data_IF_042336940370
#
_entry.id   IF_042336940370
#
_cell.length_a   1.000
_cell.length_b   1.000
_cell.length_c   1.000
_cell.angle_alpha   90.00
_cell.angle_beta   90.00
_cell.angle_gamma   90.00
#
_symmetry.space_group_name_H-M   'P 1'
#
loop_
_entity.id
_entity.type
_entity.pdbx_description
1 polymer ?
#
# COMPACT_ATOMS: atom_id res chain seq x y z
N UNK A 1 23.46 -37.34 12.44
CA UNK A 1 21.98 -37.69 12.32
C UNK A 1 20.92 -37.60 10.72
N UNK A 2 21.19 -39.22 10.27
CA UNK A 2 20.58 -39.38 9.06
C UNK A 2 19.66 -39.22 8.35
N UNK A 3 19.85 -38.64 7.28
CA UNK A 3 18.52 -37.68 6.58
C UNK A 3 17.20 -38.81 6.23
N UNK A 4 16.02 -38.44 6.08
CA UNK A 4 15.47 -39.10 5.13
C UNK A 4 15.26 -40.31 4.43
N UNK A 5 16.00 -39.08 3.55
CA UNK A 5 16.35 -39.34 1.93
C UNK A 5 17.31 -40.19 2.05
N UNK A 6 18.52 -40.26 2.25
CA UNK A 6 19.51 -41.52 2.94
C UNK A 6 19.11 -42.83 3.43
N UNK A 7 18.05 -42.34 4.05
CA UNK A 7 17.04 -43.92 4.66
C UNK A 7 16.37 -44.60 3.28
N UNK A 8 15.80 -43.59 2.76
CA UNK A 8 15.46 -44.17 1.83
C UNK A 8 16.09 -45.05 0.42
N UNK A 9 17.64 -44.42 0.52
CA UNK A 9 18.38 -44.94 -0.76
C UNK A 9 18.84 -46.23 0.02
N UNK A 10 19.08 -45.66 1.27
CA UNK A 10 19.79 -47.37 1.77
C UNK A 10 18.84 -48.32 2.14
N UNK A 11 17.69 -47.85 2.17
CA UNK A 11 16.17 -48.89 2.21
C UNK A 11 16.00 -49.68 0.27
N UNK A 12 16.19 -48.53 -0.52
CA UNK A 12 16.10 -49.40 -1.71
C UNK A 12 17.33 -50.48 -2.26
N UNK A 13 18.60 -49.62 -1.37
CA UNK A 13 20.04 -50.38 -2.37
C UNK A 13 19.76 -51.88 -1.29
N UNK A 14 18.84 -52.22 -0.18
CA UNK A 14 18.83 -53.58 0.84
C UNK A 14 18.23 -54.20 -0.45
N UNK A 15 17.02 -53.75 -1.01
CA UNK A 15 15.79 -53.88 -1.99
C UNK A 15 16.49 -55.07 -3.03
N UNK A 16 17.37 -54.33 -3.63
CA UNK A 16 17.84 -54.41 -4.56
C UNK A 16 19.19 -55.39 -4.95
N UNK A 17 20.29 -55.21 -3.83
CA UNK A 17 21.48 -55.80 -3.72
C UNK A 17 21.13 -57.31 -3.03
N UNK A 18 20.41 -56.98 -1.63
CA UNK A 18 20.26 -57.98 -1.14
C UNK A 18 18.58 -59.03 -1.35
N UNK A 19 18.17 -58.89 -2.61
CA UNK A 19 16.66 -59.11 -2.45
C UNK A 19 15.52 -59.37 -1.34
N UNK A 20 15.95 -58.27 -0.18
CA UNK A 20 14.96 -58.27 1.31
C UNK A 20 13.88 -57.83 0.86
N UNK A 21 12.62 -57.91 1.33
CA UNK A 21 11.76 -57.52 1.40
C UNK A 21 11.12 -55.45 2.12
N UNK A 22 10.79 -54.86 1.76
CA UNK A 22 10.70 -53.27 2.37
C UNK A 22 10.74 -53.56 3.34
N UNK A 23 9.41 -54.01 4.10
CA UNK A 23 9.89 -54.51 5.36
C UNK A 23 11.08 -55.00 5.91
N UNK A 24 11.69 -56.07 5.91
CA UNK A 24 13.00 -56.08 6.18
C UNK A 24 14.04 -55.42 6.05
N UNK A 25 13.87 -54.49 5.19
CA UNK A 25 15.00 -53.70 4.50
C UNK A 25 14.19 -52.36 5.47
N UNK A 26 13.59 -51.97 5.93
CA UNK A 26 12.89 -50.89 7.27
C UNK A 26 13.07 -50.87 8.58
N UNK A 27 13.11 -52.54 8.71
CA UNK A 27 13.24 -53.05 9.92
C UNK A 27 14.72 -53.05 10.49
N UNK A 28 15.60 -53.48 9.17
CA UNK A 28 17.46 -53.28 9.64
C UNK A 28 17.96 -52.22 9.97
N UNK A 29 16.96 -50.72 9.15
CA UNK A 29 17.76 -49.20 9.00
C UNK A 29 16.99 -48.67 10.32
N UNK A 30 15.95 -49.49 10.71
CA UNK A 30 15.21 -48.86 11.87
C UNK A 30 14.62 -47.46 11.13
N UNK A 31 13.64 -47.54 10.11
CA UNK A 31 13.31 -46.85 9.09
C UNK A 31 11.54 -46.88 9.64
N UNK A 32 10.78 -46.55 9.67
CA UNK A 32 9.29 -46.56 9.09
C UNK A 32 8.70 -46.30 8.09
N UNK A 33 7.86 -47.55 7.49
CA UNK A 33 7.40 -47.58 6.28
C UNK A 33 7.00 -46.73 5.29
N UNK A 34 6.12 -45.81 6.16
CA UNK A 34 5.37 -44.81 5.60
C UNK A 34 6.48 -43.63 5.50
N UNK A 35 7.45 -43.47 6.12
CA UNK A 35 8.33 -42.62 5.96
C UNK A 35 9.12 -42.86 4.40
N UNK A 36 9.50 -43.96 4.14
CA UNK A 36 10.42 -44.69 3.22
C UNK A 36 9.20 -44.49 1.97
N UNK A 37 8.03 -44.99 1.65
CA UNK A 37 6.71 -45.06 1.05
C UNK A 37 6.69 -43.35 0.50
N UNK A 38 6.83 -42.29 1.37
CA UNK A 38 6.58 -40.84 1.34
C UNK A 38 7.12 -40.77 -0.06
N UNK A 39 6.01 -40.05 -0.75
CA UNK A 39 6.67 -39.73 -2.47
C UNK A 39 5.93 -37.92 -1.57
N UNK A 40 7.06 -37.01 -2.28
CA UNK A 40 6.65 -35.23 -2.17
C UNK A 40 5.54 -35.60 -3.44
N UNK A 41 3.86 -35.49 -2.96
CA UNK A 41 3.24 -34.86 -3.90
C UNK A 41 2.54 -33.44 -4.22
N UNK A 42 4.33 -32.66 -3.72
CA UNK A 42 3.49 -31.17 -4.25
C UNK A 42 4.04 -31.13 -5.28
N UNK A 43 3.15 -30.06 -6.30
CA UNK A 43 3.39 -29.61 -7.14
C UNK A 43 4.60 -28.58 -7.46
N UNK A 44 5.31 -28.53 -8.46
CA UNK A 44 6.40 -27.96 -8.99
C UNK A 44 6.11 -26.58 -8.63
N UNK A 45 7.13 -25.92 -7.98
CA UNK A 45 6.60 -24.46 -7.82
C UNK A 45 7.96 -23.37 -8.32
N UNK A 46 8.30 -24.35 -9.38
CA UNK A 46 8.90 -23.28 -10.53
C UNK A 46 8.63 -22.09 -11.03
N UNK A 47 7.47 -22.68 -11.89
CA UNK A 47 6.94 -21.71 -12.55
C UNK A 47 6.05 -19.82 -11.60
N UNK A 48 5.80 -20.30 -10.67
CA UNK A 48 5.59 -19.65 -9.41
C UNK A 48 6.56 -18.96 -9.21
N UNK A 49 7.77 -18.91 -8.93
CA UNK A 49 8.76 -18.86 -8.43
C UNK A 49 9.58 -17.71 -9.50
N UNK A 50 9.30 -18.52 -10.44
CA UNK A 50 9.78 -17.25 -11.79
C UNK A 50 9.01 -15.98 -11.84
N UNK A 51 7.11 -16.28 -11.81
CA UNK A 51 6.55 -15.46 -11.88
C UNK A 51 6.83 -14.18 -10.61
N UNK A 52 6.91 -14.61 -9.81
CA UNK A 52 6.92 -14.23 -7.89
C UNK A 52 8.64 -13.44 -8.56
N UNK A 53 10.07 -13.61 -9.05
CA UNK A 53 11.01 -12.72 -8.79
C UNK A 53 10.91 -11.66 -10.18
N UNK A 54 10.09 -12.09 -11.32
CA UNK A 54 9.39 -11.20 -12.54
C UNK A 54 8.63 -9.88 -11.22
N UNK A 55 8.08 -10.13 -11.08
CA UNK A 55 7.08 -9.08 -9.96
C UNK A 55 7.80 -8.56 -9.55
N UNK A 56 8.95 -9.14 -8.69
CA UNK A 56 10.02 -8.62 -7.29
C UNK A 56 10.83 -7.34 -7.92
N UNK A 57 11.15 -7.71 -9.49
CA UNK A 57 12.23 -7.04 -9.89
C UNK A 57 11.36 -5.76 -10.89
N UNK A 58 9.82 -6.10 -11.22
CA UNK A 58 9.78 -4.96 -11.63
C UNK A 58 8.88 -4.14 -10.19
N UNK A 59 8.77 -4.76 -9.08
CA UNK A 59 8.59 -3.89 -8.48
C UNK A 59 9.36 -3.74 -7.00
N UNK A 60 10.33 -3.21 -7.10
CA UNK A 60 11.67 -3.58 -5.91
C UNK A 60 11.24 -3.29 -4.57
N UNK A 61 10.48 -2.39 -4.42
CA UNK A 61 10.00 -1.79 -3.14
C UNK A 61 8.95 -2.24 -2.72
N UNK A 62 7.92 -3.68 -3.22
CA UNK A 62 6.98 -4.41 -2.80
C UNK A 62 7.15 -5.44 -1.87
N UNK A 63 6.37 -5.62 -0.55
CA UNK A 63 6.59 -6.68 -0.34
C UNK A 63 5.56 -8.12 -0.29
N UNK A 64 5.87 -9.29 0.24
CA UNK A 64 5.21 -10.43 -0.27
C UNK A 64 3.84 -9.99 -0.36
N UNK A 65 3.43 -9.50 0.58
CA UNK A 65 1.55 -9.12 0.53
C UNK A 65 1.22 -8.57 -0.81
N UNK A 66 1.89 -7.55 -0.92
CA UNK A 66 1.50 -6.79 -2.04
C UNK A 66 1.83 -7.86 -3.59
N UNK A 67 3.26 -8.43 -3.39
CA UNK A 67 2.86 -9.44 -4.73
C UNK A 67 1.60 -10.24 -4.67
N UNK A 68 1.42 -11.37 -3.42
CA UNK A 68 0.89 -11.55 -3.25
C UNK A 68 -0.94 -11.16 -3.77
N UNK A 69 -1.26 -9.62 -3.77
CA UNK A 69 -2.56 -9.39 -4.25
C UNK A 69 -2.05 -9.20 -6.50
N UNK A 70 -0.95 -8.71 -6.52
CA UNK A 70 -0.53 -8.79 -7.64
C UNK A 70 -0.86 -10.42 -8.63
N UNK A 71 -0.32 -11.11 -7.79
CA UNK A 71 -0.62 -12.80 -8.05
C UNK A 71 -1.93 -13.31 -8.25
N UNK A 72 -2.45 -12.67 -7.25
CA UNK A 72 -3.91 -13.10 -7.26
C UNK A 72 -4.89 -12.42 -8.21
N UNK A 73 -4.55 -11.07 -8.69
CA UNK A 73 -5.19 -10.30 -9.80
C UNK A 73 -4.65 -10.99 -10.76
N UNK A 74 -3.94 -12.21 -11.44
CA UNK A 74 -3.20 -13.09 -12.55
C UNK A 74 -4.01 -13.99 -12.50
N UNK A 75 -4.91 -14.62 -11.84
CA UNK A 75 -5.70 -15.74 -11.45
C UNK A 75 -4.37 -16.85 -10.57
N UNK A 76 -3.55 -16.45 -10.03
CA UNK A 76 -2.23 -17.48 -9.34
C UNK A 76 -3.28 -17.12 -7.82
N UNK A 77 -4.14 -18.01 -7.78
CA UNK A 77 -4.47 -18.65 -6.44
C UNK A 77 -3.70 -19.02 -5.09
N UNK A 78 -2.86 -18.58 -3.77
CA UNK A 78 -2.30 -19.51 -3.57
C UNK A 78 -2.50 -18.97 -1.34
N UNK A 79 -2.01 -19.80 -0.89
CA UNK A 79 -2.05 -19.37 0.41
C UNK A 79 -1.12 -18.70 0.63
N UNK A 80 -1.11 -17.54 1.53
CA UNK A 80 -0.19 -16.34 1.76
C UNK A 80 1.36 -17.11 2.71
N UNK A 81 1.00 -17.70 3.26
CA UNK A 81 2.08 -18.71 4.19
C UNK A 81 2.89 -19.26 3.40
N UNK A 82 2.49 -20.04 1.87
CA UNK A 82 3.32 -20.25 0.85
C UNK A 82 4.04 -19.22 0.31
N UNK A 83 3.46 -18.37 0.13
CA UNK A 83 3.65 -17.00 -0.80
C UNK A 83 5.27 -16.49 0.07
N UNK A 84 4.95 -16.35 1.57
CA UNK A 84 5.73 -15.41 2.15
C UNK A 84 6.82 -16.66 2.46
N UNK A 85 7.11 -18.20 2.63
CA UNK A 85 7.94 -18.39 2.52
C UNK A 85 9.09 -18.47 1.16
N UNK A 86 8.43 -18.72 0.03
CA UNK A 86 8.99 -18.95 -1.33
C UNK A 86 9.51 -17.44 -1.54
N UNK A 87 8.77 -16.39 -1.16
CA UNK A 87 9.35 -14.77 -0.97
C UNK A 87 10.63 -15.05 -0.29
N UNK A 88 10.78 -15.48 0.89
CA UNK A 88 11.95 -15.82 1.89
C UNK A 88 13.36 -16.39 1.19
N UNK A 89 12.51 -17.73 1.13
CA UNK A 89 13.68 -18.37 0.29
C UNK A 89 14.26 -17.81 -1.16
N UNK A 90 13.82 -17.23 -2.17
CA UNK A 90 14.48 -16.62 -3.21
C UNK A 90 14.77 -15.52 -2.74
N UNK A 91 15.11 -14.76 -1.55
CA UNK A 91 15.71 -13.94 -0.59
C UNK A 91 15.51 -12.33 -1.38
N UNK A 92 13.92 -12.11 -1.45
CA UNK A 92 13.03 -10.72 -2.14
C UNK A 92 12.86 -10.17 -1.05
N UNK A 93 13.05 -10.16 0.01
CA UNK A 93 12.93 -9.37 0.98
C UNK A 93 13.50 -7.76 1.37
N UNK A 94 12.32 -7.15 1.16
CA UNK A 94 12.87 -5.75 1.23
C UNK A 94 13.45 -4.67 2.51
N UNK A 95 14.28 -4.77 2.52
CA UNK A 95 15.01 -3.71 3.33
C UNK A 95 14.25 -2.72 4.29
N UNK A 96 13.39 -2.82 5.27
CA UNK A 96 12.90 -0.83 5.59
C UNK A 96 14.46 -0.57 5.66
N UNK A 97 13.96 0.91 5.06
CA UNK A 97 14.96 1.75 5.28
C UNK A 97 14.47 2.17 6.69
N UNK A 98 15.58 2.39 7.81
CA UNK A 98 15.20 2.27 8.78
C UNK A 98 15.17 4.07 9.41
N UNK A 99 13.92 4.33 10.02
CA UNK A 99 13.89 5.59 10.38
C UNK A 99 13.89 5.60 12.11
N UNK A 100 14.72 6.71 12.39
CA UNK A 100 14.14 6.39 14.18
C UNK A 100 12.65 6.39 14.79
N UNK A 101 12.02 5.28 16.05
CA UNK A 101 11.26 5.27 16.34
C UNK A 101 11.10 6.77 17.40
N UNK A 102 9.60 7.89 16.72
CA UNK A 102 9.55 8.56 17.37
C UNK A 102 8.37 8.15 18.36
N UNK A 103 8.43 8.68 19.85
CA UNK A 103 7.32 8.95 20.76
C UNK A 103 6.13 9.51 19.85
N UNK A 104 4.70 8.50 20.10
CA UNK A 104 3.95 9.09 19.85
C UNK A 104 2.89 9.53 20.84
N UNK A 105 2.80 11.03 20.70
CA UNK A 105 2.08 11.76 21.78
C UNK A 105 0.45 11.54 20.95
N UNK A 106 -0.02 12.12 21.69
CA UNK A 106 -1.86 12.21 22.04
C UNK A 106 -1.85 13.04 20.66
N UNK A 107 -2.57 11.88 19.78
CA UNK A 107 -3.07 12.61 18.50
C UNK A 107 -4.52 13.22 18.60
N UNK A 108 -4.43 13.82 18.18
CA UNK A 108 -6.31 14.54 17.94
C UNK A 108 -6.64 13.46 16.46
N UNK A 109 -7.52 13.56 16.61
CA UNK A 109 -8.16 12.35 15.41
C UNK A 109 -8.65 13.49 14.02
N UNK A 110 -7.87 13.65 13.01
CA UNK A 110 -8.36 14.15 11.92
C UNK A 110 -9.32 14.03 11.49
N UNK A 111 -10.22 14.65 11.08
CA UNK A 111 -11.15 14.97 10.73
C UNK A 111 -11.07 14.04 9.00
N UNK A 112 -12.08 13.18 9.23
CA UNK A 112 -11.58 12.52 8.14
C UNK A 112 -12.51 12.47 6.54
N UNK A 113 -12.30 12.93 5.65
CA UNK A 113 -13.47 13.73 4.14
C UNK A 113 -14.41 12.18 4.31
N UNK A 114 -15.69 12.51 3.72
CA UNK A 114 -16.64 11.48 3.49
C UNK A 114 -16.97 11.08 1.78
N UNK A 115 -16.11 11.91 1.45
CA UNK A 115 -16.26 11.70 -0.42
C UNK A 115 -14.96 12.86 -0.97
N UNK A 116 -15.12 12.53 -2.09
CA UNK A 116 -14.33 12.81 -3.25
C UNK A 116 -14.15 14.48 -3.38
N UNK A 117 -13.31 14.53 -3.65
CA UNK A 117 -12.95 16.21 -3.68
C UNK A 117 -13.77 16.92 -2.37
N UNK A 118 -13.81 16.32 -1.17
CA UNK A 118 -13.86 17.21 -0.18
C UNK A 118 -12.65 18.03 0.53
N UNK A 119 -11.62 17.36 0.61
CA UNK A 119 -10.27 17.72 0.64
C UNK A 119 -9.10 17.28 -0.48
N UNK A 120 -8.29 18.14 -0.46
CA UNK A 120 -6.99 18.05 -0.99
C UNK A 120 -5.87 18.70 -0.16
N UNK A 121 -5.09 17.61 -0.02
CA UNK A 121 -3.82 17.60 0.54
C UNK A 121 -2.57 18.21 -0.54
N UNK A 122 -1.39 18.67 0.01
CA UNK A 122 -0.46 19.09 -1.40
C UNK A 122 0.48 19.42 -0.12
N UNK A 123 2.00 19.27 -0.75
CA UNK A 123 2.87 19.09 -0.01
C UNK A 123 4.04 19.47 -1.02
N UNK A 124 5.22 20.09 -0.85
CA UNK A 124 6.55 20.08 -1.97
C UNK A 124 8.22 18.60 -1.47
N UNK A 125 7.97 17.67 -2.69
CA UNK A 125 9.04 17.01 -2.04
C UNK A 125 10.35 17.70 -3.11
N UNK A 126 11.56 17.83 -2.59
CA UNK A 126 13.00 18.29 -2.98
C UNK A 126 13.36 16.70 -3.57
N UNK A 127 14.49 16.96 -4.45
CA UNK A 127 15.26 15.97 -5.33
C UNK A 127 16.30 16.87 -5.89
N UNK A 128 17.36 15.86 -6.73
CA UNK A 128 18.26 16.54 -7.53
C UNK A 128 18.28 15.55 -9.04
N UNK A 129 18.81 16.41 -9.30
CA UNK A 129 19.05 15.46 -11.39
C UNK A 129 20.58 14.98 -10.86
N UNK A 130 20.79 13.89 -11.67
CA UNK A 130 22.56 13.70 -12.22
C UNK A 130 23.64 14.73 -11.77
N UNK A 131 23.03 15.71 -12.70
CA UNK A 131 24.06 16.40 -12.59
C UNK A 131 24.39 17.72 -11.04
N UNK A 132 23.74 17.22 -9.83
CA UNK A 132 23.66 18.22 -9.00
C UNK A 132 22.37 19.32 -9.13
N UNK A 133 21.64 19.44 -10.30
CA UNK A 133 20.94 20.79 -9.96
C UNK A 133 19.42 20.32 -9.35
N UNK A 134 19.26 20.92 -8.42
CA UNK A 134 17.77 21.01 -7.44
C UNK A 134 16.40 21.01 -8.21
N UNK A 135 15.92 20.09 -8.37
CA UNK A 135 14.29 20.40 -8.40
C UNK A 135 13.26 20.45 -7.56
N UNK A 136 12.07 20.59 -7.76
CA UNK A 136 10.70 20.53 -6.80
C UNK A 136 9.72 19.55 -7.69
N UNK A 137 9.07 19.08 -6.44
CA UNK A 137 7.70 18.34 -7.06
C UNK A 137 6.26 18.57 -6.17
N UNK A 138 5.89 19.46 -6.74
CA UNK A 138 4.39 19.26 -6.08
C UNK A 138 3.31 18.23 -5.87
N UNK A 139 3.04 17.99 -5.29
CA UNK A 139 2.14 16.52 -5.08
C UNK A 139 0.80 16.80 -4.67
N UNK A 140 -0.34 16.76 -5.31
CA UNK A 140 -1.20 16.24 -4.64
C UNK A 140 -2.24 15.83 -4.76
N UNK A 141 -2.88 15.39 -3.49
CA UNK A 141 -3.42 13.97 -3.57
C UNK A 141 -4.94 14.22 -2.55
N UNK A 142 -5.71 13.73 -3.03
CA UNK A 142 -7.33 13.50 -2.86
C UNK A 142 -7.13 12.61 -1.64
N UNK A 143 -7.58 13.48 -0.03
CA UNK A 143 -7.63 12.52 1.10
C UNK A 143 -8.70 11.60 1.34
N UNK A 144 -9.80 11.30 0.72
CA UNK A 144 -10.62 10.26 0.68
C UNK A 144 -10.44 8.87 -0.55
N UNK A 145 -10.20 9.39 -1.45
CA UNK A 145 -9.76 8.29 -2.80
C UNK A 145 -8.13 7.99 -2.43
N UNK A 146 -7.12 8.61 -2.16
CA UNK A 146 -5.81 8.31 -1.98
C UNK A 146 -5.36 8.79 -3.55
N UNK A 147 -6.28 9.21 -4.24
CA UNK A 147 -5.66 9.51 -5.75
C UNK A 147 -4.60 10.52 -5.57
N UNK A 148 -3.32 10.02 -6.12
CA UNK A 148 -2.59 11.43 -6.77
C UNK A 148 -2.99 11.76 -8.10
N UNK A 149 -3.77 13.27 -7.70
CA UNK A 149 -4.22 14.35 -8.85
C UNK A 149 -3.37 14.86 -9.45
N UNK A 150 -1.51 15.41 -8.81
CA UNK A 150 -0.84 15.98 -9.60
C UNK A 150 0.76 15.20 -9.02
N UNK A 151 1.46 15.48 -9.82
CA UNK A 151 2.60 15.64 -10.04
C UNK A 151 3.61 16.48 -10.84
N UNK A 152 3.92 17.54 -10.04
CA UNK A 152 4.42 18.37 -10.92
C UNK A 152 5.60 19.17 -10.39
N UNK A 153 7.06 18.60 -11.50
CA UNK A 153 8.22 18.73 -11.36
C UNK A 153 8.87 20.16 -11.76
N UNK A 154 9.37 21.06 -11.18
CA UNK A 154 9.87 22.20 -11.76
C UNK A 154 11.25 22.13 -11.16
N UNK A 155 12.36 23.25 -11.71
CA UNK A 155 12.97 24.26 -11.08
C UNK A 155 12.79 25.18 -10.26
N UNK A 156 11.77 25.94 -10.48
CA UNK A 156 10.91 26.87 -9.56
C UNK A 156 9.40 26.66 -9.93
N UNK A 157 8.98 26.53 -8.74
CA UNK A 157 7.33 26.37 -8.27
C UNK A 157 6.66 27.32 -7.60
N UNK A 158 6.50 28.48 -7.94
CA UNK A 158 6.06 29.64 -7.61
C UNK A 158 4.07 29.69 -7.42
N UNK A 159 3.87 30.35 -6.38
CA UNK A 159 2.22 30.13 -6.05
C UNK A 159 1.60 30.64 -7.68
N UNK A 160 1.73 31.25 -8.34
CA UNK A 160 0.92 31.14 -9.69
C UNK A 160 1.00 29.78 -10.85
N UNK A 161 2.17 28.95 -10.54
CA UNK A 161 2.06 28.04 -11.18
C UNK A 161 1.30 26.99 -10.06
N UNK A 162 1.62 26.72 -8.81
CA UNK A 162 0.24 25.95 -8.26
C UNK A 162 -0.92 26.43 -8.56
N UNK A 163 -1.19 27.69 -8.34
CA UNK A 163 -2.67 27.83 -8.88
C UNK A 163 -2.97 27.36 -10.45
N UNK A 164 -2.35 27.38 -11.55
CA UNK A 164 -2.25 26.93 -12.68
C UNK A 164 -2.41 25.14 -12.44
N UNK A 165 -1.56 24.59 -11.83
CA UNK A 165 -1.84 23.19 -11.50
C UNK A 165 -3.13 22.71 -11.16
N UNK A 166 -3.65 23.58 -10.40
CA UNK A 166 -4.86 23.15 -9.67
C UNK A 166 -5.96 23.24 -10.71
N UNK A 167 -6.33 24.42 -10.90
CA UNK A 167 -7.29 25.05 -12.36
C UNK A 167 -7.16 23.69 -13.15
N UNK A 168 -6.25 22.91 -13.36
CA UNK A 168 -6.15 22.43 -14.68
C UNK A 168 -6.92 20.99 -13.77
N UNK A 169 -6.63 20.69 -12.63
CA UNK A 169 -7.16 19.12 -11.88
C UNK A 169 -8.16 19.90 -11.67
N UNK A 170 -9.16 20.92 -11.41
CA UNK A 170 -10.60 21.11 -10.97
C UNK A 170 -11.00 21.18 -12.19
N UNK A 171 -10.40 21.55 -13.54
CA UNK A 171 -11.05 21.34 -15.01
C UNK A 171 -11.65 19.98 -15.44
N UNK A 172 -10.71 18.68 -14.51
CA UNK A 172 -10.72 17.71 -15.26
C UNK A 172 -11.94 16.95 -14.08
N UNK A 173 -12.06 17.28 -12.86
CA UNK A 173 -12.26 16.34 -11.64
C UNK A 173 -13.36 16.93 -11.03
N UNK A 174 -13.32 18.42 -10.56
CA UNK A 174 -14.36 19.06 -9.95
C UNK A 174 -13.84 20.00 -9.40
N UNK A 175 -14.21 21.00 -8.47
CA UNK A 175 -13.58 21.57 -7.61
C UNK A 175 -13.73 20.87 -6.18
N UNK A 176 -12.78 20.92 -5.57
CA UNK A 176 -12.45 20.80 -3.86
C UNK A 176 -13.51 21.74 -3.13
N UNK A 177 -13.71 21.11 -2.13
CA UNK A 177 -14.18 22.28 -0.57
C UNK A 177 -13.09 22.87 -0.47
N UNK A 178 -12.33 22.03 -0.05
CA UNK A 178 -10.57 22.24 0.80
C UNK A 178 -9.66 21.92 0.34
N UNK A 179 -8.46 22.94 0.53
CA UNK A 179 -7.29 22.41 0.27
C UNK A 179 -6.13 22.32 1.48
N UNK A 180 -5.16 21.57 1.69
CA UNK A 180 -4.71 21.26 3.52
C UNK A 180 -3.26 21.61 2.43
N UNK A 181 -2.43 22.63 3.06
CA UNK A 181 -1.09 22.69 3.02
C UNK A 181 -0.20 23.05 4.20
N UNK A 182 1.36 22.89 3.93
CA UNK A 182 2.22 23.18 5.15
C UNK A 182 2.34 24.90 4.84
N UNK A 183 2.88 25.71 5.70
CA UNK A 183 3.44 27.07 5.76
C UNK A 183 4.22 27.49 4.42
N UNK A 184 4.64 26.51 3.41
CA UNK A 184 5.70 27.03 2.88
C UNK A 184 5.71 28.34 1.83
N UNK A 185 6.90 29.20 1.92
CA UNK A 185 6.68 30.60 0.94
C UNK A 185 5.68 29.99 -0.32
N UNK A 186 5.68 29.15 -0.81
CA UNK A 186 4.94 29.65 -2.18
C UNK A 186 3.85 29.42 -1.87
N UNK A 187 3.51 28.32 -1.10
CA UNK A 187 2.21 28.43 -0.49
C UNK A 187 1.10 29.35 0.45
N UNK A 188 2.15 30.11 1.31
CA UNK A 188 1.37 31.44 2.06
C UNK A 188 1.39 32.72 0.66
N UNK A 189 1.62 32.36 -0.53
CA UNK A 189 2.06 33.51 -1.27
C UNK A 189 0.58 33.79 -1.45
N UNK A 190 0.50 35.49 -2.00
CA UNK A 190 -0.44 36.63 -2.45
C UNK A 190 -1.08 35.97 -3.54
N UNK A 191 -0.48 35.54 -4.75
CA UNK A 191 -1.10 34.70 -5.55
C UNK A 191 -1.86 33.67 -5.17
N UNK A 192 -1.46 32.63 -4.23
CA UNK A 192 -2.68 31.35 -3.61
C UNK A 192 -3.43 32.20 -3.29
N UNK A 193 -3.34 33.05 -2.19
CA UNK A 193 -4.45 33.78 -1.64
C UNK A 193 -5.51 34.21 -2.46
N UNK A 194 -5.50 34.80 -3.35
CA UNK A 194 -6.24 35.55 -4.31
C UNK A 194 -6.72 34.36 -5.56
N UNK A 195 -6.21 33.25 -5.61
CA UNK A 195 -6.37 32.17 -6.43
C UNK A 195 -7.68 31.30 -5.26
N UNK A 196 -7.65 31.35 -4.00
CA UNK A 196 -8.34 30.93 -3.08
C UNK A 196 -9.77 31.60 -3.03
N UNK A 197 -9.59 32.68 -2.89
CA UNK A 197 -10.74 33.64 -2.93
C UNK A 197 -11.51 33.80 -4.70
N UNK A 198 -10.92 33.80 -5.61
CA UNK A 198 -11.80 33.79 -6.95
C UNK A 198 -11.97 32.63 -7.48
N UNK A 199 -11.65 31.02 -6.61
CA UNK A 199 -12.06 29.90 -7.03
C UNK A 199 -12.62 29.35 -5.80
N UNK A 200 -12.85 30.40 -4.61
CA UNK A 200 -14.12 29.98 -3.36
C UNK A 200 -13.48 28.38 -3.08
N UNK A 201 -12.09 28.15 -2.88
CA UNK A 201 -11.79 26.63 -2.04
C UNK A 201 -11.48 27.49 -1.07
N UNK A 202 -11.85 26.72 0.09
CA UNK A 202 -10.93 26.98 1.43
C UNK A 202 -9.76 26.27 1.54
N UNK A 203 -8.79 27.40 1.60
CA UNK A 203 -7.62 27.07 2.35
C UNK A 203 -7.36 26.83 3.24
N UNK A 204 -6.63 25.85 4.23
CA UNK A 204 -6.23 25.36 5.20
C UNK A 204 -4.47 25.12 5.48
N UNK A 205 -4.15 26.17 6.11
CA UNK A 205 -2.57 26.01 6.90
C UNK A 205 -2.54 24.83 7.90
N UNK A 206 -1.39 23.95 7.98
CA UNK A 206 -1.16 23.32 9.43
C UNK A 206 -0.84 24.30 10.03
N UNK A 207 -0.81 23.78 11.75
CA UNK A 207 -0.74 24.68 12.53
C UNK A 207 0.92 23.99 12.62
N UNK A 208 1.98 25.17 13.18
CA UNK A 208 3.34 25.40 12.93
C UNK A 208 3.38 23.91 14.23
N UNK A 209 4.35 22.90 14.09
CA UNK A 209 4.67 21.66 14.56
C UNK A 209 3.66 20.60 14.59
N UNK A 210 2.36 20.76 13.92
CA UNK A 210 1.35 19.64 13.79
C UNK A 210 1.99 19.40 12.40
N UNK A 211 3.05 18.08 12.33
CA UNK A 211 2.81 17.50 10.49
C UNK A 211 1.36 16.78 10.82
N UNK A 212 1.19 15.98 11.55
CA UNK A 212 0.20 15.13 11.30
C UNK A 212 -1.55 15.55 11.07
N UNK A 213 -1.88 17.07 10.84
CA UNK A 213 -2.62 17.54 9.67
C UNK A 213 -2.48 17.18 8.57
N UNK A 214 -1.63 16.82 8.23
CA UNK A 214 -0.84 16.79 6.83
C UNK A 214 -0.93 15.32 6.55
N UNK A 215 -1.07 14.61 6.99
CA UNK A 215 -0.51 12.86 7.12
C UNK A 215 -0.69 12.35 6.02
N UNK A 216 -1.84 12.74 5.33
CA UNK A 216 -2.33 12.06 4.14
C UNK A 216 -1.03 12.31 2.67
N UNK A 217 -0.55 13.66 2.64
CA UNK A 217 0.47 13.79 1.84
C UNK A 217 1.91 13.50 2.38
N UNK A 218 2.16 13.41 3.37
CA UNK A 218 3.48 12.94 4.09
C UNK A 218 3.60 11.49 3.84
N UNK A 219 2.63 10.75 4.22
CA UNK A 219 2.67 9.13 3.87
C UNK A 219 2.74 8.84 2.61
N UNK A 220 1.94 10.00 1.20
CA UNK A 220 2.32 9.39 0.09
C UNK A 220 3.25 10.40 -0.47
N UNK A 221 3.93 11.59 0.04
CA UNK A 221 5.80 11.77 -0.02
C UNK A 221 6.30 10.16 0.04
N UNK A 222 6.44 9.85 1.55
CA UNK A 222 7.51 8.58 1.90
C UNK A 222 7.21 7.50 0.73
N UNK A 223 5.95 7.57 -0.04
CA UNK A 223 5.70 6.11 -0.78
C UNK A 223 6.46 6.65 -2.18
N UNK A 224 6.38 7.73 -2.93
CA UNK A 224 6.74 8.51 -3.67
C UNK A 224 8.34 8.45 -3.87
N UNK A 225 8.72 9.13 -2.39
CA UNK A 225 10.19 8.56 -2.19
C UNK A 225 10.78 7.45 -1.74
N UNK A 226 10.39 6.32 -1.17
CA UNK A 226 10.98 4.75 -1.26
C UNK A 226 10.58 4.15 -2.48
N UNK A 227 9.43 4.16 -3.60
CA UNK A 227 9.36 3.46 -4.43
C UNK A 227 9.85 4.00 -5.78
N UNK A 228 10.25 5.34 -5.80
CA UNK A 228 10.67 6.50 -7.33
C UNK A 228 12.03 6.85 -6.80
N UNK A 229 12.00 8.11 -6.25
CA UNK A 229 12.99 8.95 -6.13
C UNK A 229 14.15 8.45 -5.74
N UNK A 230 14.11 7.70 -4.58
CA UNK A 230 15.57 6.73 -4.07
C UNK A 230 15.72 5.72 -4.95
N UNK A 231 14.80 5.47 -5.94
CA UNK A 231 15.29 4.00 -7.05
C UNK A 231 15.66 4.85 -8.59
N UNK A 232 15.97 5.81 -8.90
CA UNK A 232 15.68 6.30 -10.09
C UNK A 232 16.83 7.56 -9.77
N UNK A 233 17.69 7.56 -10.97
CA UNK A 233 18.91 8.63 -10.86
C UNK A 233 18.02 9.49 -12.51
N UNK A 234 18.20 10.62 -11.91
CA UNK A 234 17.10 11.54 -13.34
C UNK A 234 18.27 12.48 -13.78
N UNK A 235 18.49 12.00 -15.04
CA UNK A 235 19.57 12.80 -16.35
C UNK A 235 18.88 13.83 -16.49
N UNK A 236 17.40 14.03 -16.68
CA UNK A 236 16.96 15.74 -16.71
C UNK A 236 15.28 15.84 -16.38
N UNK A 237 15.35 17.05 -16.09
CA UNK A 237 14.24 17.44 -15.83
C UNK A 237 12.93 16.63 -16.63
N UNK A 238 13.16 16.84 -18.14
CA UNK A 238 12.50 15.97 -18.78
C UNK A 238 11.64 14.68 -17.88
N UNK A 239 13.18 13.42 -18.01
CA UNK A 239 13.24 11.79 -17.15
C UNK A 239 12.39 12.95 -16.81
N UNK A 240 12.45 12.85 -15.65
CA UNK A 240 12.10 13.41 -13.96
C UNK A 240 10.49 13.52 -14.19
N UNK A 241 9.47 14.34 -15.09
CA UNK A 241 8.71 14.13 -15.50
C UNK A 241 8.19 13.28 -16.11
N UNK A 242 8.57 12.38 -16.86
CA UNK A 242 8.16 10.98 -17.50
C UNK A 242 7.59 10.61 -16.66
N UNK A 243 8.91 10.07 -16.03
CA UNK A 243 9.29 8.72 -15.30
C UNK A 243 7.74 8.96 -13.25
N UNK A 244 7.73 10.47 -13.29
CA UNK A 244 6.98 10.88 -12.25
C UNK A 244 5.66 10.74 -12.80
N UNK A 245 5.21 10.64 -14.19
CA UNK A 245 4.11 10.71 -14.88
C UNK A 245 3.58 9.03 -15.05
N UNK A 246 4.77 8.20 -15.25
CA UNK A 246 4.04 6.49 -15.20
C UNK A 246 4.16 6.15 -13.75
N UNK A 247 4.69 6.71 -13.03
CA UNK A 247 4.67 6.21 -11.39
C UNK A 247 3.47 6.47 -10.91
N UNK A 248 2.85 7.78 -11.66
CA UNK A 248 1.48 8.33 -10.74
C UNK A 248 0.58 7.46 -11.50
N UNK A 249 0.55 7.13 -12.73
CA UNK A 249 -0.30 6.31 -13.29
C UNK A 249 -0.69 4.98 -12.58
N UNK A 250 0.90 4.55 -12.50
CA UNK A 250 0.78 2.87 -11.50
C UNK A 250 -0.12 3.02 -10.34
N UNK A 251 0.74 4.47 -9.41
CA UNK A 251 0.13 4.73 -8.21
C UNK A 251 -1.45 4.29 -8.14
N UNK A 252 -1.92 5.46 -9.16
CA UNK A 252 -3.58 5.02 -9.24
C UNK A 252 -4.24 4.29 -9.40
N UNK A 253 -3.74 3.67 -11.01
CA UNK A 253 -4.71 2.18 -11.72
C UNK A 253 -4.06 1.10 -10.85
N UNK A 254 -2.97 0.84 -10.68
CA UNK A 254 -2.64 -1.00 -10.60
C UNK A 254 -2.07 -0.84 -8.85
N UNK A 255 -1.39 -0.10 -8.02
CA UNK A 255 -0.93 0.16 -6.92
C UNK A 255 -2.03 -0.50 -6.01
N UNK A 256 -1.51 -1.76 -5.25
CA UNK A 256 -2.87 -1.84 -4.06
C UNK A 256 -2.62 -1.14 -2.97
N UNK A 257 -3.59 -0.98 -2.18
CA UNK A 257 -3.65 0.34 -1.28
C UNK A 257 -4.39 -0.41 -0.09
N UNK A 258 -3.73 -0.88 0.70
CA UNK A 258 -4.35 -1.56 2.62
C UNK A 258 -5.34 -0.63 2.99
N UNK A 259 -5.33 0.62 3.04
CA UNK A 259 -6.43 1.66 3.66
C UNK A 259 -7.38 1.19 2.81
N UNK A 260 -7.69 1.11 1.49
CA UNK A 260 -8.88 0.68 0.38
C UNK A 260 -9.18 -1.13 0.17
N UNK A 261 -8.90 -1.51 1.29
CA UNK A 261 -9.36 -2.65 1.01
C UNK A 261 -8.10 -3.87 -0.27
N UNK A 262 -6.87 -2.90 -0.31
CA UNK A 262 -6.16 -3.66 -1.50
C UNK A 262 -6.23 -3.32 -3.00
N UNK A 263 -7.45 -2.04 -3.00
CA UNK A 263 -8.03 -1.69 -4.53
C UNK A 263 -6.86 -0.53 -4.33
N UNK A 264 -6.97 -0.38 -5.97
CA UNK A 264 -6.44 0.84 -6.39
C UNK A 264 -7.03 2.32 -6.30
N UNK A 265 -6.44 3.09 -6.16
CA UNK A 265 -7.17 4.83 -5.68
C UNK A 265 -8.70 4.86 -6.95
N UNK A 266 -7.82 4.43 -8.16
CA UNK A 266 -8.38 4.89 -9.21
C UNK A 266 -10.14 4.56 -9.28
N UNK A 267 -9.70 2.73 -8.77
CA UNK A 267 -11.24 1.90 -8.70
C UNK A 267 -11.77 2.17 -7.72
N UNK A 268 -11.31 2.60 -6.25
CA UNK A 268 -12.23 3.08 -5.40
C UNK A 268 -12.77 4.24 -5.35
N UNK A 269 -12.24 5.19 -6.22
CA UNK A 269 -13.28 6.64 -6.93
C UNK A 269 -14.39 6.09 -7.85
N UNK A 270 -13.78 5.59 -8.64
CA UNK A 270 -15.40 4.86 -9.04
C UNK A 270 -15.86 3.97 -8.45
N UNK A 271 -15.96 3.22 -7.78
CA UNK A 271 -16.89 2.44 -7.07
C UNK A 271 -17.54 3.45 -6.21
N UNK A 272 -16.79 4.33 -4.96
CA UNK A 272 -17.14 5.54 -4.26
C UNK A 272 -18.44 6.31 -5.30
N UNK A 273 -18.03 7.13 -6.41
CA UNK A 273 -19.13 7.52 -7.00
C UNK A 273 -20.07 7.04 -7.85
N UNK A 274 -19.97 5.56 -7.73
CA UNK A 274 -21.37 5.09 -7.83
C UNK A 274 -22.15 4.89 -6.52
N UNK A 275 -21.53 4.79 -5.97
CA UNK A 275 -22.16 4.41 -4.35
C UNK A 275 -23.41 5.89 -4.40
N UNK A 276 -22.52 7.21 -4.42
CA UNK A 276 -23.17 8.11 -4.00
C UNK A 276 -23.94 8.36 -5.19
N UNK A 277 -24.15 8.36 -6.05
CA UNK A 277 -25.50 8.51 -7.41
C UNK A 277 -26.50 7.45 -7.13
N UNK A 278 -26.01 6.18 -6.16
CA UNK A 278 -27.52 5.32 -5.60
C UNK A 278 -27.94 5.64 -4.99
N UNK A 279 -27.28 6.39 -3.60
CA UNK A 279 -27.79 7.06 -2.83
C UNK A 279 -28.15 7.93 -2.77
N UNK A 280 -28.33 9.06 -4.03
CA UNK A 280 -28.95 10.33 -4.58
C UNK A 280 -30.17 10.01 -5.31
N UNK A 281 -30.46 8.57 -6.15
CA UNK A 281 -31.19 8.31 -6.67
C UNK A 281 -32.51 8.10 -5.92
N UNK A 282 -31.66 7.24 -4.24
CA UNK A 282 -32.25 7.14 -3.48
C UNK A 282 -33.73 7.81 -2.23
N UNK A 283 -32.71 8.71 -2.64
CA UNK A 283 -33.49 10.43 -1.96
C UNK A 283 -34.31 11.35 -3.05
N UNK A 284 -34.23 10.97 -4.23
CA UNK A 284 -35.09 11.61 -5.21
C UNK A 284 -36.64 10.25 -5.37
N UNK A 285 -36.04 9.15 -4.71
CA UNK A 285 -37.40 8.57 -4.96
C UNK A 285 -38.40 8.46 -3.41
N UNK A 286 -38.27 9.34 -3.04
CA UNK A 286 -39.26 9.84 -1.53
C UNK A 286 -38.90 9.15 -0.30
N UNK A 287 -38.32 9.32 0.78
CA UNK A 287 -39.07 8.76 2.13
C UNK A 287 -39.22 7.93 2.40
N UNK A 288 -38.36 7.60 3.01
CA UNK A 288 -37.97 6.36 4.02
C UNK A 288 -36.14 6.15 4.13
N UNK A 289 -36.17 7.06 5.75
CA UNK A 289 -34.56 6.83 6.22
C UNK A 289 -34.29 5.68 6.27
N UNK A 290 -32.92 4.85 6.17
CA UNK A 290 -32.47 3.36 6.39
C UNK A 290 -32.13 3.78 8.19
N UNK A 291 -32.96 2.68 8.60
CA UNK A 291 -32.13 2.31 9.73
C UNK A 291 -30.89 2.34 10.56
N UNK A 292 -30.51 2.78 11.12
CA UNK A 292 -29.13 2.62 11.43
C UNK A 292 -28.98 1.20 12.02
N UNK A 293 -28.08 0.46 11.21
CA UNK A 293 -27.68 -0.87 11.08
C UNK A 293 -26.90 -1.12 12.80
N UNK A 294 -28.07 -1.70 13.72
CA UNK A 294 -26.98 -1.46 15.17
C UNK A 294 -25.34 -2.74 14.93
N UNK A 295 -24.78 -2.19 15.46
CA UNK A 295 -23.43 -2.82 15.93
C UNK A 295 -23.32 -3.81 16.55
N UNK A 296 -22.54 -5.10 16.50
CA UNK A 296 -22.89 -6.32 17.16
C UNK A 296 -22.37 -5.80 18.23
N UNK A 297 -23.25 -5.84 19.61
CA UNK A 297 -22.07 -5.66 21.08
C UNK A 297 -21.79 -7.05 21.08
N UNK A 298 -20.65 -6.75 21.58
CA UNK A 298 -19.48 -7.88 21.83
C UNK A 298 -20.36 -8.10 23.55
N UNK A 299 -20.87 -9.08 23.52
CA UNK A 299 -21.03 -9.99 24.68
C UNK A 299 -20.25 -10.42 25.31
N UNK A 300 -20.03 -10.35 26.97
CA UNK A 300 -19.71 -11.75 27.57
C UNK A 300 -17.99 -11.18 28.13
N UNK A 301 -17.65 -10.47 29.03
CA UNK A 301 -16.92 -10.62 30.28
C UNK A 301 -17.49 -11.36 30.99
N UNK A 302 -17.42 -12.49 32.16
CA UNK A 302 -17.39 -13.00 33.00
C UNK A 302 -16.70 -12.11 34.43
N UNK A 303 -17.53 -11.54 35.32
CA UNK A 303 -17.47 -11.06 36.40
C UNK A 303 -18.03 -12.27 37.24
N UNK A 304 -17.19 -13.21 37.98
CA UNK A 304 -18.17 -14.20 39.41
C UNK A 304 -17.51 -12.94 40.64
N UNK A 305 -18.20 -12.43 41.40
CA UNK A 305 -18.20 -12.23 42.65
C UNK A 305 -17.13 -12.79 43.65
N UNK A 306 -16.28 -12.10 44.27
CA UNK A 306 -15.39 -12.92 44.82
C UNK A 306 -16.14 -12.63 46.17
N UNK A 307 -16.65 -13.31 47.31
CA UNK A 307 -16.93 -13.33 48.39
C UNK A 307 -15.79 -13.33 49.43
N UNK A 308 -16.01 -12.02 49.85
CA UNK A 308 -15.18 -11.51 51.83
C UNK A 308 -15.77 -12.53 52.50
N UNK A 309 -14.58 -12.99 53.07
CA UNK A 309 -15.35 -13.45 54.93
C UNK A 309 -14.06 -12.74 55.64
N UNK A 310 -15.34 -12.48 56.42
CA UNK A 310 -15.03 -11.80 57.79
C UNK A 310 -13.95 -12.46 58.69
N UNK A 311 -12.86 -12.66 59.21
CA UNK A 311 -12.17 -12.96 60.07
C UNK A 311 -10.97 -12.17 60.60
#
# INVERSE_FOLDING_TARGET
>A
MVTPAARREAAAHLGQVYEVSQRRACQVIGADRSSIRYCRRRLDDGPLRSRLRELAALRRRFGYRRLHILLRREGITLNHKKLRRLYTEERLQVRRRGGRKRALGTRAPLTLPHGPNQRWSMDFVHDQLGDGRRFRILAIVDDFTRECLALVADTSLSGRRVGRALDAIIAERGKPAACVSDNGTELTSTAILRWSQDSGVEWHYIAPGRPQQNAFIESFNGRLRDELLNETLFSSLAHARLALAEWRLDYNTVRPHSSLGNMSPANYAQLSALASRRDGSLRAIGGCAPRPVATPSRAGSNDQPTLLIPG
#
